data_IF_624134845313
#
_entry.id   IF_624134845313
#
_cell.length_a   1.000
_cell.length_b   1.000
_cell.length_c   1.000
_cell.angle_alpha   90.00
_cell.angle_beta   90.00
_cell.angle_gamma   90.00
#
_symmetry.space_group_name_H-M   'P 1'
#
loop_
_entity.id
_entity.type
_entity.pdbx_description
1 polymer ?
#
# COMPACT_ATOMS: atom_id res chain seq x y z
N UNK A 1 -46.79 26.06 15.36
CA UNK A 1 -46.18 25.33 15.24
C UNK A 1 -45.56 24.45 16.79
N UNK A 2 -45.56 23.18 16.77
CA UNK A 2 -45.34 22.61 18.04
C UNK A 2 -44.04 22.60 18.35
N UNK A 3 -43.66 23.11 19.74
CA UNK A 3 -42.08 22.63 19.90
C UNK A 3 -42.00 21.38 20.65
N UNK A 4 -42.71 20.26 20.28
CA UNK A 4 -42.73 18.92 20.84
C UNK A 4 -41.87 18.27 19.60
N UNK A 5 -42.65 18.72 18.32
CA UNK A 5 -41.69 18.26 17.42
C UNK A 5 -40.36 18.17 17.12
N UNK A 6 -39.82 19.46 17.61
CA UNK A 6 -38.63 20.07 17.02
C UNK A 6 -37.84 18.85 18.34
N UNK A 7 -38.21 18.54 19.53
CA UNK A 7 -37.50 17.99 20.74
C UNK A 7 -37.39 16.27 19.93
N UNK A 8 -38.60 16.18 19.20
CA UNK A 8 -38.25 14.39 18.93
C UNK A 8 -37.76 14.23 17.41
N UNK A 9 -37.07 15.14 16.50
CA UNK A 9 -35.97 15.35 15.48
C UNK A 9 -35.11 15.20 16.05
N UNK A 10 -34.61 16.07 17.40
CA UNK A 10 -33.37 16.23 17.24
C UNK A 10 -33.11 15.01 17.96
N UNK A 11 -33.68 14.16 18.89
CA UNK A 11 -33.58 13.08 19.52
C UNK A 11 -33.27 11.65 18.38
N UNK A 12 -33.92 11.70 17.29
CA UNK A 12 -33.70 10.61 16.15
C UNK A 12 -32.18 11.18 15.72
N UNK A 13 -31.62 12.66 15.49
CA UNK A 13 -30.27 12.87 14.59
C UNK A 13 -29.60 12.48 15.42
N UNK A 14 -29.59 12.12 16.98
CA UNK A 14 -28.41 11.58 17.93
C UNK A 14 -27.97 10.65 17.79
N UNK A 15 -29.31 9.32 17.71
CA UNK A 15 -29.35 8.05 17.66
C UNK A 15 -28.92 7.48 16.66
N UNK A 16 -29.32 8.58 15.51
CA UNK A 16 -28.50 7.73 13.87
C UNK A 16 -26.87 7.19 14.04
N UNK A 17 -26.57 9.06 14.21
CA UNK A 17 -25.34 9.65 14.11
C UNK A 17 -24.56 8.55 15.46
N UNK A 18 -25.04 8.40 16.30
CA UNK A 18 -24.21 7.43 17.21
C UNK A 18 -24.23 5.80 17.09
N UNK A 19 -25.16 5.75 16.49
CA UNK A 19 -25.33 4.10 15.70
C UNK A 19 -24.09 3.63 14.31
N UNK A 20 -23.68 5.20 14.07
CA UNK A 20 -23.00 4.85 12.46
C UNK A 20 -21.60 4.56 13.12
N UNK A 21 -21.29 6.07 13.71
CA UNK A 21 -20.39 5.99 14.82
C UNK A 21 -19.36 4.55 15.49
N UNK A 22 -20.41 3.87 16.23
CA UNK A 22 -20.55 2.55 16.93
C UNK A 22 -19.97 1.94 15.51
N UNK A 23 -20.82 1.85 14.29
CA UNK A 23 -20.33 0.49 13.19
C UNK A 23 -18.95 1.06 12.52
N UNK A 24 -18.88 2.43 12.91
CA UNK A 24 -17.88 2.60 11.96
C UNK A 24 -16.80 2.13 13.11
N UNK A 25 -16.65 2.13 14.61
CA UNK A 25 -15.83 1.29 15.26
C UNK A 25 -15.48 0.15 14.80
N UNK A 26 -16.45 -0.71 15.09
CA UNK A 26 -16.66 -1.54 15.23
C UNK A 26 -15.70 -1.87 14.04
N UNK A 27 -16.09 -1.71 12.62
CA UNK A 27 -15.09 -2.07 11.56
C UNK A 27 -13.96 -2.05 11.63
N UNK A 28 -13.33 -1.00 12.33
CA UNK A 28 -11.97 -0.36 12.67
C UNK A 28 -11.33 -1.77 13.57
N UNK A 29 -11.86 -1.88 14.72
CA UNK A 29 -11.64 -2.86 15.47
C UNK A 29 -11.06 -3.89 14.73
N UNK A 30 -12.16 -4.39 13.44
CA UNK A 30 -12.15 -5.83 12.90
C UNK A 30 -10.92 -5.35 11.93
N UNK A 31 -10.45 -4.86 11.86
CA UNK A 31 -9.52 -4.40 10.40
C UNK A 31 -8.18 -4.44 11.07
N UNK A 32 -8.06 -3.59 12.51
CA UNK A 32 -6.80 -3.36 13.62
C UNK A 32 -6.64 -5.10 13.81
N UNK A 33 -7.64 -5.99 13.94
CA UNK A 33 -7.40 -7.34 14.57
C UNK A 33 -7.01 -8.35 13.26
N UNK A 34 -7.48 -7.94 12.20
CA UNK A 34 -6.92 -8.48 10.84
C UNK A 34 -5.44 -7.72 10.53
N UNK A 35 -5.15 -6.76 10.44
CA UNK A 35 -3.99 -6.84 10.54
C UNK A 35 -2.76 -7.05 11.02
N UNK A 36 -3.16 -7.60 12.52
CA UNK A 36 -2.33 -7.80 12.81
C UNK A 36 -2.10 -9.45 13.37
N UNK A 37 -3.46 -10.33 13.19
CA UNK A 37 -3.41 -11.46 12.81
C UNK A 37 -3.24 -11.99 11.45
N UNK A 38 -2.94 -11.05 10.36
CA UNK A 38 -2.92 -11.85 9.18
C UNK A 38 -1.33 -11.48 9.29
N UNK A 39 -0.71 -10.47 9.75
CA UNK A 39 0.58 -10.30 9.89
C UNK A 39 1.71 -11.30 11.03
N UNK A 40 1.10 -11.85 12.24
CA UNK A 40 1.41 -13.38 12.17
C UNK A 40 1.33 -14.56 12.25
N UNK A 41 0.07 -14.91 11.77
CA UNK A 41 -0.53 -15.97 11.56
C UNK A 41 -1.01 -16.26 10.07
N UNK A 42 -0.63 -15.29 9.09
CA UNK A 42 -1.18 -15.31 7.98
C UNK A 42 -2.51 -15.45 7.23
N UNK A 43 -2.77 -15.22 6.31
CA UNK A 43 -4.39 -15.20 5.83
C UNK A 43 -5.42 -16.56 6.25
N UNK A 44 -4.78 -18.08 5.64
CA UNK A 44 -4.83 -19.17 5.75
C UNK A 44 -4.73 -19.45 7.57
N UNK A 45 -3.79 -18.92 7.92
CA UNK A 45 -3.62 -19.39 9.59
C UNK A 45 -4.57 -18.56 10.51
N UNK A 46 -5.20 -17.61 9.78
CA UNK A 46 -6.31 -16.81 10.40
C UNK A 46 -8.02 -17.38 10.45
N UNK A 47 -8.60 -17.54 11.63
CA UNK A 47 -10.17 -17.68 11.24
C UNK A 47 -11.24 -16.38 11.46
N UNK A 48 -12.17 -16.87 11.28
CA UNK A 48 -13.20 -15.01 11.78
C UNK A 48 -13.41 -15.41 13.22
N UNK A 49 -13.03 -16.39 13.80
CA UNK A 49 -13.48 -16.56 15.54
C UNK A 49 -11.87 -15.84 16.06
N UNK A 50 -10.51 -16.18 15.77
CA UNK A 50 -9.71 -15.43 16.08
C UNK A 50 -9.62 -13.89 15.72
N UNK A 51 -10.79 -13.64 14.87
CA UNK A 51 -10.54 -11.87 14.45
C UNK A 51 -12.27 -11.37 15.04
N UNK A 52 -12.70 -12.04 15.50
CA UNK A 52 -13.88 -11.76 16.30
C UNK A 52 -13.51 -11.65 18.24
N UNK A 53 -12.55 -12.55 18.59
CA UNK A 53 -11.90 -12.71 19.70
C UNK A 53 -10.91 -11.58 19.43
N UNK A 54 -10.08 -11.61 18.76
CA UNK A 54 -8.80 -10.54 18.99
C UNK A 54 -9.60 -8.83 18.66
N UNK A 55 -10.58 -8.56 18.31
CA UNK A 55 -10.89 -7.02 17.82
C UNK A 55 -12.11 -6.67 18.97
N UNK A 56 -12.69 -7.80 19.87
CA UNK A 56 -13.90 -7.28 21.24
C UNK A 56 -15.28 -7.21 20.69
N UNK A 57 -15.42 -7.23 19.23
CA UNK A 57 -16.57 -7.02 18.72
C UNK A 57 -18.00 -8.41 19.08
N UNK A 58 -16.91 -9.08 20.11
CA UNK A 58 -18.26 -10.04 20.65
C UNK A 58 -18.57 -11.32 19.98
N UNK A 59 -19.32 -10.70 18.37
CA UNK A 59 -19.78 -11.87 17.79
C UNK A 59 -19.30 -12.33 16.40
N UNK A 60 -19.47 -13.27 16.20
CA UNK A 60 -19.77 -13.47 14.79
C UNK A 60 -20.50 -12.91 13.64
N UNK A 61 -21.62 -12.61 14.15
CA UNK A 61 -22.52 -11.96 13.38
C UNK A 61 -22.54 -10.47 13.47
N UNK A 62 -21.79 -9.85 14.17
CA UNK A 62 -21.08 -8.10 14.19
C UNK A 62 -20.26 -8.42 13.03
N UNK A 63 -18.80 -9.43 12.99
CA UNK A 63 -17.89 -9.47 12.09
C UNK A 63 -19.22 -9.49 10.60
N UNK A 64 -20.03 -9.78 9.96
CA UNK A 64 -20.39 -10.68 8.54
C UNK A 64 -21.55 -9.11 8.50
N UNK A 65 -21.80 -8.30 9.48
CA UNK A 65 -22.70 -7.53 9.62
C UNK A 65 -21.75 -6.03 8.36
N UNK A 66 -20.27 -6.40 8.94
CA UNK A 66 -19.53 -5.53 8.05
C UNK A 66 -18.45 -5.99 6.85
N UNK A 67 -18.58 -7.39 6.73
CA UNK A 67 -17.64 -7.95 5.61
C UNK A 67 -18.04 -9.15 5.31
N UNK A 68 -18.36 -9.95 4.27
CA UNK A 68 -19.29 -10.84 3.63
C UNK A 68 -18.45 -11.92 4.02
N UNK A 69 -17.24 -11.66 4.20
CA UNK A 69 -16.31 -12.85 4.27
C UNK A 69 -14.80 -12.39 5.00
N UNK A 70 -14.04 -13.12 4.86
CA UNK A 70 -12.59 -12.89 5.24
C UNK A 70 -11.44 -12.16 4.33
N UNK A 71 -11.67 -12.60 3.23
CA UNK A 71 -11.72 -12.39 2.02
C UNK A 71 -11.53 -10.74 1.54
N UNK A 72 -12.74 -10.48 2.11
CA UNK A 72 -13.06 -8.70 2.11
C UNK A 72 -12.36 -8.26 3.18
N UNK A 73 -12.51 -8.51 4.08
CA UNK A 73 -11.32 -8.17 5.15
C UNK A 73 -9.81 -7.74 4.74
N UNK A 74 -9.99 -9.11 4.36
CA UNK A 74 -8.03 -8.93 3.82
C UNK A 74 -7.56 -7.99 3.06
N UNK A 75 -8.60 -7.98 1.63
CA UNK A 75 -8.72 -6.84 0.98
C UNK A 75 -8.34 -5.41 1.55
N UNK A 76 -9.25 -5.23 2.75
CA UNK A 76 -9.13 -3.91 3.61
C UNK A 76 -7.99 -3.61 4.11
N UNK A 77 -7.45 -4.26 5.14
CA UNK A 77 -6.12 -4.37 5.77
C UNK A 77 -4.87 -4.70 4.48
N UNK A 78 -5.37 -4.89 3.44
CA UNK A 78 -4.23 -4.99 2.81
C UNK A 78 -3.81 -3.59 1.59
N UNK A 79 -5.53 -2.91 1.19
CA UNK A 79 -5.45 -1.23 0.97
C UNK A 79 -4.97 -0.38 1.78
N UNK A 80 -4.88 -0.55 3.25
CA UNK A 80 -4.69 0.22 4.52
C UNK A 80 -2.94 -0.37 4.51
N UNK A 81 -2.30 -1.46 4.23
CA UNK A 81 -0.44 -1.32 4.17
C UNK A 81 -0.28 -0.98 2.95
N UNK A 82 -1.00 -1.23 1.81
CA UNK A 82 -0.17 -0.52 0.43
C UNK A 82 -0.70 1.05 0.75
N UNK A 83 -1.81 1.63 1.44
CA UNK A 83 -1.52 2.95 1.37
C UNK A 83 -0.79 3.93 2.35
N UNK A 84 -0.41 3.00 3.36
CA UNK A 84 0.55 3.27 4.39
C UNK A 84 2.20 3.49 3.70
N UNK A 85 2.19 2.57 3.02
CA UNK A 85 3.47 2.58 2.12
C UNK A 85 4.03 3.63 1.41
N UNK A 86 3.07 3.67 0.55
CA UNK A 86 2.65 4.34 -0.72
C UNK A 86 3.23 6.16 0.48
N UNK A 87 2.69 6.32 1.02
CA UNK A 87 2.39 7.53 1.96
C UNK A 87 3.88 7.40 2.63
N UNK A 88 4.21 6.57 2.97
CA UNK A 88 6.15 6.23 3.56
C UNK A 88 6.63 6.55 2.97
N UNK A 89 6.46 6.16 1.35
CA UNK A 89 7.64 6.37 0.34
C UNK A 89 7.55 7.81 -0.77
N UNK A 90 6.22 7.94 -0.67
CA UNK A 90 6.86 9.90 -1.22
C UNK A 90 6.90 10.54 0.04
N UNK A 91 7.00 10.41 1.20
CA UNK A 91 7.57 11.32 2.46
C UNK A 91 9.26 11.00 2.45
N UNK A 92 9.63 10.01 2.00
CA UNK A 92 11.39 9.51 2.67
C UNK A 92 11.98 10.43 1.96
N UNK A 93 11.41 11.31 0.51
CA UNK A 93 12.72 11.90 -0.24
C UNK A 93 12.90 13.15 0.83
N UNK A 94 14.32 13.82 0.81
CA UNK A 94 14.41 15.15 1.35
C UNK A 94 13.34 15.91 0.48
N UNK A 95 13.00 17.37 1.54
CA UNK A 95 12.32 18.51 0.81
C UNK A 95 13.47 19.23 0.07
N UNK A 96 12.66 19.37 -0.82
CA UNK A 96 13.73 20.03 -2.17
C UNK A 96 14.35 19.08 -3.00
N UNK A 97 14.40 18.04 -3.14
CA UNK A 97 14.69 16.90 -4.07
C UNK A 97 14.26 16.84 -5.63
N UNK A 98 15.24 16.52 -6.40
CA UNK A 98 14.85 16.58 -7.94
C UNK A 98 13.89 15.50 -8.19
N UNK A 99 12.90 15.26 -9.20
CA UNK A 99 12.27 13.71 -9.40
C UNK A 99 13.31 12.75 -9.67
N UNK A 100 14.71 12.76 -10.37
CA UNK A 100 14.89 11.64 -9.88
C UNK A 100 15.49 11.40 -8.64
N UNK A 101 15.88 11.93 -7.70
CA UNK A 101 15.99 11.99 -6.46
C UNK A 101 14.66 11.65 -5.65
N UNK A 102 13.60 12.10 -5.69
CA UNK A 102 12.07 11.78 -5.45
C UNK A 102 12.07 9.93 -5.92
N UNK A 103 12.09 9.62 -7.04
CA UNK A 103 11.62 8.00 -7.54
C UNK A 103 12.91 7.17 -7.22
N UNK A 104 13.84 7.20 -7.11
CA UNK A 104 14.87 6.42 -6.75
C UNK A 104 14.88 6.28 -4.85
N UNK A 105 14.91 7.51 -4.30
CA UNK A 105 14.40 7.19 -3.08
C UNK A 105 13.31 6.93 -2.36
N UNK A 106 12.01 6.99 -3.23
CA UNK A 106 10.75 5.90 -2.55
C UNK A 106 10.85 4.62 -3.19
N UNK A 107 11.84 4.35 -4.48
CA UNK A 107 11.67 3.20 -4.87
C UNK A 107 12.70 1.96 -3.56
N UNK A 108 13.93 3.02 -2.91
CA UNK A 108 14.38 2.48 -2.21
C UNK A 108 13.76 2.40 -0.55
N UNK A 109 13.01 2.74 0.11
CA UNK A 109 11.82 3.16 0.65
C UNK A 109 10.85 2.00 0.59
N UNK A 110 10.44 1.54 -0.49
CA UNK A 110 9.83 0.61 -0.65
C UNK A 110 10.37 -1.05 -0.38
N UNK A 111 12.03 -0.96 -1.07
CA UNK A 111 12.74 -1.98 -0.81
C UNK A 111 13.07 -2.06 0.73
N UNK A 112 12.86 -1.11 1.85
CA UNK A 112 13.43 -0.89 3.36
C UNK A 112 12.04 -1.79 3.62
N UNK A 113 10.92 -1.27 2.80
CA UNK A 113 9.61 -1.94 3.58
C UNK A 113 9.66 -3.78 3.84
N UNK A 114 10.28 -3.84 2.40
CA UNK A 114 10.27 -5.31 2.29
C UNK A 114 11.31 -6.18 3.52
N UNK A 115 11.48 -5.89 4.13
CA UNK A 115 12.35 -6.19 5.47
C UNK A 115 10.91 -5.85 6.92
N UNK A 116 9.92 -5.67 6.58
CA UNK A 116 9.63 -5.57 7.55
C UNK A 116 8.23 -6.42 7.26
N UNK A 117 7.62 -7.17 9.11
CA UNK A 117 6.85 -8.57 8.41
C UNK A 117 5.47 -8.29 8.37
N UNK A 118 5.00 -7.22 8.42
CA UNK A 118 3.47 -6.83 7.78
C UNK A 118 3.73 -6.68 6.55
N UNK A 119 4.61 -6.38 5.52
CA UNK A 119 4.66 -5.74 4.39
C UNK A 119 4.77 -7.65 3.88
N UNK A 120 5.78 -7.95 4.24
CA UNK A 120 6.37 -9.17 3.78
C UNK A 120 5.15 -10.22 3.53
N UNK A 121 4.46 -10.48 4.90
CA UNK A 121 3.28 -11.30 4.70
C UNK A 121 1.91 -10.68 4.12
N UNK A 122 1.52 -10.13 4.59
CA UNK A 122 0.37 -9.44 3.66
C UNK A 122 0.36 -8.93 2.42
N UNK A 123 1.12 -8.15 2.18
CA UNK A 123 1.60 -7.72 0.39
C UNK A 123 2.48 -8.39 -0.52
N UNK A 124 3.14 -9.37 -0.13
CA UNK A 124 4.15 -10.19 -1.09
C UNK A 124 3.81 -11.38 -0.72
N UNK A 125 3.32 -12.34 0.21
CA UNK A 125 3.11 -13.34 0.21
C UNK A 125 1.57 -13.65 0.42
N UNK A 126 0.88 -13.01 0.88
CA UNK A 126 -0.53 -13.75 1.07
C UNK A 126 -1.75 -13.08 0.27
N UNK A 127 -0.78 -11.52 -0.81
CA UNK A 127 -1.37 -10.82 -1.20
C UNK A 127 -2.06 -11.29 -2.54
N UNK A 128 -1.18 -11.48 -3.44
CA UNK A 128 -1.15 -12.28 -4.30
C UNK A 128 -2.04 -13.22 -4.44
N UNK A 129 -2.06 -14.39 -4.03
CA UNK A 129 -2.25 -15.73 -3.28
C UNK A 129 -3.87 -15.58 -2.92
N UNK A 130 -4.47 -14.35 -2.34
CA UNK A 130 -5.91 -13.88 -1.87
C UNK A 130 -6.51 -12.94 -2.84
N UNK A 131 -6.47 -12.67 -3.09
CA UNK A 131 -7.06 -11.18 -3.99
C UNK A 131 -6.78 -11.46 -5.22
N UNK A 132 -5.30 -11.99 -5.80
CA UNK A 132 -5.59 -12.50 -7.14
C UNK A 132 -4.78 -11.06 -8.07
N UNK A 133 -4.17 -11.41 -9.63
CA UNK A 133 -3.91 -10.31 -10.11
C UNK A 133 -4.69 -9.17 -10.85
N UNK A 134 -5.73 -9.22 -10.62
CA UNK A 134 -6.80 -8.01 -11.13
C UNK A 134 -7.36 -7.44 -9.66
N UNK A 135 -7.31 -7.73 -8.95
CA UNK A 135 -7.99 -7.42 -7.69
C UNK A 135 -6.23 -6.38 -6.84
N UNK A 136 -5.12 -6.84 -7.29
CA UNK A 136 -3.79 -6.32 -6.72
C UNK A 136 -3.79 -5.11 -7.50
N UNK A 137 -3.92 -5.24 -8.93
CA UNK A 137 -3.92 -3.92 -9.90
C UNK A 137 -4.99 -3.26 -9.82
N UNK A 138 -6.18 -3.42 -9.43
CA UNK A 138 -7.05 -2.03 -9.41
C UNK A 138 -6.75 -0.94 -8.06
N UNK A 139 -6.10 -1.84 -6.91
CA UNK A 139 -5.88 -1.24 -5.83
C UNK A 139 -4.65 -0.74 -5.83
N UNK A 140 -3.63 -1.20 -6.47
CA UNK A 140 -1.99 0.12 -6.81
C UNK A 140 -2.55 0.95 -7.94
N UNK A 141 -3.33 1.04 -8.98
CA UNK A 141 -4.05 1.99 -9.39
C UNK A 141 -4.94 3.40 -9.11
N UNK A 142 -5.56 2.71 -8.10
CA UNK A 142 -5.93 3.50 -7.13
C UNK A 142 -5.47 4.52 -6.16
N UNK A 143 -4.40 3.81 -6.22
CA UNK A 143 -3.30 4.21 -4.79
C UNK A 143 -1.72 4.78 -5.18
N UNK A 144 -1.02 4.00 -5.26
CA UNK A 144 0.55 4.24 -5.34
C UNK A 144 1.24 4.23 -7.22
N UNK A 145 0.11 3.56 -8.12
CA UNK A 145 0.28 3.89 -9.37
C UNK A 145 0.57 5.11 -10.21
N UNK A 146 -0.17 5.89 -10.02
CA UNK A 146 -0.86 7.46 -10.40
C UNK A 146 0.04 8.32 -9.89
N UNK A 147 1.07 8.44 -8.35
CA UNK A 147 1.72 9.17 -7.98
C UNK A 147 3.31 8.73 -8.59
N UNK A 148 3.59 7.41 -8.74
CA UNK A 148 4.94 6.76 -9.55
C UNK A 148 4.63 7.38 -10.92
N UNK A 149 3.27 7.59 -11.89
CA UNK A 149 3.46 7.80 -12.68
C UNK A 149 3.43 9.49 -12.81
N UNK A 150 3.30 10.40 -12.18
CA UNK A 150 3.53 11.93 -11.69
C UNK A 150 5.32 11.92 -11.32
N UNK A 151 5.86 11.01 -10.86
CA UNK A 151 7.47 11.10 -10.48
C UNK A 151 8.10 11.04 -11.73
N UNK A 152 7.66 9.65 -12.66
CA UNK A 152 8.25 9.31 -14.00
C UNK A 152 7.83 10.76 -15.06
N UNK A 153 6.87 10.85 -15.15
CA UNK A 153 6.76 12.35 -15.88
C UNK A 153 7.09 13.23 -15.44
N UNK A 154 7.64 13.70 -14.27
CA UNK A 154 8.61 14.86 -13.71
C UNK A 154 10.14 14.72 -14.39
N UNK A 155 10.72 13.49 -14.37
CA UNK A 155 11.74 13.19 -14.66
C UNK A 155 12.09 13.34 -15.65
N UNK A 156 10.88 13.15 -16.75
CA UNK A 156 11.10 13.20 -17.73
C UNK A 156 10.76 14.76 -18.50
N UNK A 157 10.23 15.44 -17.96
CA UNK A 157 10.06 16.61 -18.37
C UNK A 157 10.90 17.91 -17.78
N UNK A 158 11.76 17.41 -16.61
CA UNK A 158 13.33 18.14 -16.48
C UNK A 158 14.26 17.38 -17.10
N UNK A 159 14.14 16.61 -18.17
CA UNK A 159 14.82 15.75 -19.17
C UNK A 159 16.19 14.85 -18.18
N UNK A 160 15.91 14.52 -17.04
CA UNK A 160 16.55 13.02 -16.44
C UNK A 160 16.05 12.19 -17.08
N UNK A 161 15.33 11.53 -17.61
CA UNK A 161 14.89 10.46 -18.39
C UNK A 161 14.53 11.01 -19.57
N UNK A 162 14.98 10.19 -21.01
CA UNK A 162 14.58 10.33 -22.19
C UNK A 162 12.78 10.25 -22.27
N UNK A 163 12.14 10.76 -23.11
CA UNK A 163 11.04 10.57 -23.47
C UNK A 163 10.17 9.27 -23.25
N UNK A 164 9.71 8.88 -22.63
CA UNK A 164 8.81 7.35 -23.13
C UNK A 164 7.31 7.60 -22.93
N UNK A 165 6.57 6.12 -23.18
CA UNK A 165 5.30 6.26 -22.38
C UNK A 165 5.32 5.97 -21.05
N UNK A 166 4.80 6.85 -20.11
CA UNK A 166 4.71 7.39 -18.66
C UNK A 166 4.08 5.15 -18.21
N UNK A 167 2.99 5.50 -18.79
CA UNK A 167 2.02 4.07 -17.93
C UNK A 167 2.82 3.24 -17.58
N UNK A 168 3.29 2.42 -19.13
CA UNK A 168 4.44 1.16 -19.54
C UNK A 168 5.35 1.37 -18.47
N UNK A 169 6.19 2.46 -18.74
CA UNK A 169 7.22 2.63 -17.97
C UNK A 169 7.32 2.49 -16.17
N UNK A 170 6.22 3.05 -15.99
CA UNK A 170 5.35 2.99 -14.74
C UNK A 170 5.47 1.58 -13.98
N UNK A 171 4.67 0.62 -15.27
CA UNK A 171 4.16 -1.06 -14.52
C UNK A 171 5.52 -1.89 -14.72
N UNK A 172 6.11 -1.24 -15.83
CA UNK A 172 7.61 -2.13 -15.48
C UNK A 172 8.60 -1.29 -14.58
N UNK A 173 8.61 -0.84 -14.34
CA UNK A 173 9.24 0.08 -13.19
C UNK A 173 8.38 -0.56 -11.25
N UNK A 174 7.36 -0.60 -11.64
CA UNK A 174 6.69 -1.67 -10.18
C UNK A 174 6.67 -3.23 -10.49
N UNK A 175 7.03 -3.73 -11.46
CA UNK A 175 7.03 -4.92 -11.56
C UNK A 175 8.51 -5.63 -11.14
N UNK A 176 9.20 -4.61 -11.97
CA UNK A 176 10.43 -4.59 -11.38
C UNK A 176 11.07 -4.68 -9.67
N UNK A 177 10.46 -3.82 -8.90
CA UNK A 177 10.37 -3.37 -7.77
C UNK A 177 9.47 -4.19 -6.86
N UNK A 178 8.42 -5.01 -7.18
CA UNK A 178 7.94 -6.06 -6.65
C UNK A 178 8.68 -7.61 -6.64
N UNK A 179 9.58 -7.93 -7.82
CA UNK A 179 9.92 -8.80 -7.98
C UNK A 179 11.06 -9.03 -7.10
N UNK A 180 11.69 -7.50 -6.71
CA UNK A 180 13.07 -7.00 -6.05
C UNK A 180 12.26 -7.50 -4.65
N UNK A 181 11.62 -6.91 -4.29
CA UNK A 181 11.11 -7.02 -2.91
C UNK A 181 10.62 -8.77 -2.53
N UNK A 182 10.14 -9.63 -3.32
CA UNK A 182 10.27 -10.96 -3.32
C UNK A 182 11.16 -11.29 -3.26
N UNK A 183 12.34 -11.32 -3.57
CA UNK A 183 13.55 -11.98 -3.85
C UNK A 183 14.08 -11.83 -2.16
N UNK A 184 14.09 -10.30 -1.66
CA UNK A 184 14.30 -10.09 -0.17
C UNK A 184 13.62 -11.08 0.60
N UNK A 185 12.19 -11.17 0.52
CA UNK A 185 11.41 -11.70 1.43
C UNK A 185 11.27 -13.19 1.49
N UNK A 186 11.79 -13.63 0.31
CA UNK A 186 12.22 -15.13 0.48
C UNK A 186 13.66 -15.30 0.67
N UNK A 187 14.58 -14.34 1.18
CA UNK A 187 16.32 -14.54 1.22
C UNK A 187 16.13 -15.21 2.59
N UNK A 188 17.60 -16.09 2.62
CA UNK A 188 18.08 -16.54 3.95
C UNK A 188 18.30 -15.51 4.66
N UNK A 189 19.03 -14.30 3.92
CA UNK A 189 19.81 -13.22 4.57
C UNK A 189 19.07 -11.78 3.73
N UNK A 190 17.85 -11.26 4.38
CA UNK A 190 17.28 -10.52 3.50
C UNK A 190 17.71 -8.84 3.17
N UNK A 191 18.44 -8.72 4.51
CA UNK A 191 19.44 -7.29 4.74
C UNK A 191 20.26 -7.13 3.65
N UNK A 192 21.13 -7.97 3.04
CA UNK A 192 21.95 -8.91 2.01
C UNK A 192 21.37 -8.47 0.18
N UNK A 193 20.18 -9.38 0.60
CA UNK A 193 19.46 -9.36 -0.31
C UNK A 193 18.81 -8.29 -1.02
N UNK A 194 18.44 -7.24 0.20
CA UNK A 194 18.40 -6.18 -0.36
C UNK A 194 18.74 -5.09 -0.89
N UNK A 195 20.08 -4.89 -0.06
CA UNK A 195 21.60 -4.43 -0.87
C UNK A 195 22.06 -4.57 -2.28
N UNK A 196 21.62 -5.95 -2.69
CA UNK A 196 22.12 -6.71 -3.55
C UNK A 196 20.99 -6.11 -5.10
N UNK A 197 19.45 -5.93 -4.38
CA UNK A 197 18.27 -5.72 -5.07
C UNK A 197 18.91 -4.19 -5.56
N UNK A 198 18.96 -3.35 -4.39
CA UNK A 198 18.90 -1.80 -4.89
C UNK A 198 20.00 -1.52 -5.59
N UNK A 199 21.40 -2.15 -5.41
CA UNK A 199 22.02 -1.87 -6.21
C UNK A 199 21.86 -2.31 -7.89
N UNK A 200 21.26 -3.32 -7.93
CA UNK A 200 20.52 -3.35 -9.24
C UNK A 200 19.38 -3.03 -9.98
N UNK A 201 18.86 -2.33 -8.79
CA UNK A 201 17.75 -1.23 -9.36
C UNK A 201 18.02 -0.23 -9.92
N UNK A 202 19.06 0.68 -9.06
CA UNK A 202 19.83 1.92 -9.53
C UNK A 202 20.55 1.68 -10.85
N UNK A 203 21.46 0.26 -10.87
CA UNK A 203 21.85 0.41 -12.33
C UNK A 203 20.73 0.23 -13.70
N UNK A 204 20.06 -0.67 -13.23
CA UNK A 204 18.99 -0.45 -14.06
C UNK A 204 17.60 0.73 -14.39
N UNK A 205 17.91 1.70 -13.09
CA UNK A 205 17.37 3.01 -13.91
C UNK A 205 18.68 3.81 -14.69
N UNK A 206 19.33 3.64 -13.82
CA UNK A 206 20.47 4.29 -14.38
C UNK A 206 20.72 4.67 -16.23
N UNK A 207 20.40 2.94 -16.51
CA UNK A 207 20.29 2.68 -18.18
C UNK A 207 19.20 3.83 -18.99
N UNK A 208 18.23 4.15 -17.73
CA UNK A 208 17.07 5.25 -18.50
C UNK A 208 17.71 6.64 -18.55
N UNK A 209 18.97 6.88 -17.41
CA UNK A 209 18.94 7.96 -17.10
C UNK A 209 19.44 8.87 -18.75
N UNK A 210 19.34 10.46 -18.56
CA UNK A 210 19.72 10.83 -20.23
C UNK A 210 21.31 11.12 -19.97
N UNK A 211 22.22 10.37 -20.43
CA UNK A 211 23.76 11.07 -20.77
C UNK A 211 23.76 12.09 -21.48
N UNK A 212 24.75 12.98 -20.41
CA UNK A 212 24.72 14.18 -20.48
C UNK A 212 25.88 14.20 -21.94
N UNK A 213 25.34 14.58 -22.89
CA UNK A 213 26.14 14.35 -24.17
C UNK A 213 27.66 15.52 -24.01
N UNK A 214 28.75 14.90 -23.59
CA UNK A 214 29.98 16.12 -23.45
C UNK A 214 29.88 16.60 -24.98
N UNK A 215 29.85 17.81 -24.61
CA UNK A 215 30.07 18.90 -26.16
C UNK A 215 31.96 18.92 -26.26
N UNK A 216 31.70 18.11 -26.85
CA UNK A 216 32.73 18.64 -27.51
C UNK A 216 32.75 19.97 -28.32
N UNK A 217 33.09 20.89 -27.57
CA UNK A 217 33.69 22.08 -28.27
C UNK A 217 35.15 21.80 -29.47
N UNK A 218 34.85 22.16 -30.26
CA UNK A 218 36.39 22.35 -31.73
C UNK A 218 36.41 23.47 -31.62
#
# INVERSE_FOLDING_TARGET
MNVDNMAHMAKRGGTDTDRRARGDQTRRDLVDAGRRLFMEKGFFGTSVGDLVACSGVGTRGAFYHHFRDKAELFREVFTEVERDLTLRSIAAPPPGSDSWERLTTGLHSFLDAALEPEVQRIMLLDGPVVLGWQTLRSIQEGNSLAMIDSVVADAMRDGIIDTQPVTEMTHMLVAALEEAALLVAHSAEPEHARERAAQILDNFLSGFARRKRKSHHR
#
